data_IF_314158601152
#
_entry.id   IF_314158601152
#
_cell.length_a   1.000
_cell.length_b   1.000
_cell.length_c   1.000
_cell.angle_alpha   90.00
_cell.angle_beta   90.00
_cell.angle_gamma   90.00
#
_symmetry.space_group_name_H-M   'P 1'
#
loop_
_entity.id
_entity.type
_entity.pdbx_description
1 polymer ?
#
# COMPACT_ATOMS: atom_id res chain seq x y z
N UNK A 1 -16.73 -12.58 -25.66
CA UNK A 1 -17.59 -11.55 -24.27
C UNK A 1 -16.52 -12.60 -23.40
N UNK A 2 -16.47 -13.62 -23.59
CA UNK A 2 -15.48 -14.25 -22.04
C UNK A 2 -14.53 -13.49 -21.18
N UNK A 3 -13.43 -12.79 -21.91
CA UNK A 3 -12.36 -12.71 -21.70
C UNK A 3 -12.29 -11.08 -21.02
N UNK A 4 -12.73 -10.68 -20.86
CA UNK A 4 -13.05 -8.88 -20.57
C UNK A 4 -13.16 -9.19 -18.88
N UNK A 5 -14.47 -9.97 -18.65
CA UNK A 5 -15.01 -10.85 -17.19
C UNK A 5 -13.29 -11.36 -16.50
N UNK A 6 -12.52 -11.87 -17.18
CA UNK A 6 -11.65 -13.17 -16.67
C UNK A 6 -10.29 -11.88 -16.11
N UNK A 7 -9.70 -10.99 -16.81
CA UNK A 7 -8.94 -10.28 -15.99
C UNK A 7 -9.31 -8.96 -15.00
N UNK A 8 -10.61 -8.70 -14.90
CA UNK A 8 -11.06 -7.77 -13.86
C UNK A 8 -11.55 -8.67 -12.25
N UNK A 9 -11.69 -10.06 -12.85
CA UNK A 9 -11.49 -10.62 -11.65
C UNK A 9 -10.26 -11.43 -10.59
N UNK A 10 -9.69 -11.80 -12.00
CA UNK A 10 -8.39 -11.85 -11.32
C UNK A 10 -7.36 -10.76 -11.16
N UNK A 11 -7.63 -9.35 -11.16
CA UNK A 11 -7.32 -8.38 -10.44
C UNK A 11 -7.63 -8.16 -8.80
N UNK A 12 -8.84 -7.88 -9.29
CA UNK A 12 -9.62 -8.35 -7.88
C UNK A 12 -9.38 -9.10 -7.08
N UNK A 13 -9.18 -10.63 -7.51
CA UNK A 13 -8.39 -11.84 -6.54
C UNK A 13 -7.56 -10.87 -5.98
N UNK A 14 -5.95 -10.75 -7.34
CA UNK A 14 -5.01 -10.59 -6.53
C UNK A 14 -5.06 -9.63 -5.32
N UNK A 15 -5.35 -8.52 -5.84
CA UNK A 15 -6.21 -6.96 -4.52
C UNK A 15 -6.50 -8.02 -3.32
N UNK A 16 -7.39 -8.29 -3.40
CA UNK A 16 -8.04 -9.70 -2.01
C UNK A 16 -6.89 -9.93 -1.43
N UNK A 17 -6.23 -10.86 -2.53
CA UNK A 17 -5.19 -12.07 -1.71
C UNK A 17 -4.28 -10.69 -0.71
N UNK A 18 -3.91 -10.25 -1.14
CA UNK A 18 -2.33 -9.15 -0.80
C UNK A 18 -2.87 -7.88 0.47
N UNK A 19 -4.81 -7.98 0.15
CA UNK A 19 -5.34 -7.17 1.30
C UNK A 19 -5.06 -8.02 2.36
N UNK A 20 -5.36 -9.07 2.64
CA UNK A 20 -5.50 -10.31 3.32
C UNK A 20 -4.85 -10.41 4.31
N UNK A 21 -3.35 -10.36 3.07
CA UNK A 21 -1.63 -11.36 3.78
C UNK A 21 -1.53 -9.85 4.37
N UNK A 22 -1.66 -8.81 4.14
CA UNK A 22 -1.26 -7.46 5.17
C UNK A 22 -1.81 -7.40 6.19
N UNK A 23 -3.23 -7.53 6.65
CA UNK A 23 -3.85 -7.46 7.82
C UNK A 23 -3.73 -8.75 8.48
N UNK A 24 -2.69 -9.90 7.83
CA UNK A 24 -2.80 -11.00 8.97
C UNK A 24 -0.94 -10.95 9.29
N UNK A 25 -0.19 -10.23 8.29
CA UNK A 25 1.40 -9.66 8.97
C UNK A 25 0.67 -9.10 9.82
N UNK A 26 -0.11 -7.72 9.90
CA UNK A 26 -0.22 -6.59 10.89
C UNK A 26 -0.33 -7.47 12.45
N UNK A 27 -1.77 -8.07 12.41
CA UNK A 27 -1.97 -8.98 13.46
C UNK A 27 -0.39 -10.16 13.67
N UNK A 28 0.35 -10.65 13.24
CA UNK A 28 1.40 -11.38 13.40
C UNK A 28 2.29 -10.22 14.23
N UNK A 29 2.95 -9.56 13.73
CA UNK A 29 3.67 -8.22 14.26
C UNK A 29 3.40 -8.06 15.60
N UNK A 30 1.72 -8.06 16.22
CA UNK A 30 1.28 -7.88 17.49
C UNK A 30 1.74 -8.88 18.98
N UNK A 31 1.79 -10.18 18.29
CA UNK A 31 2.29 -10.88 18.61
C UNK A 31 3.69 -11.21 19.14
N UNK A 32 3.75 -10.85 20.80
CA UNK A 32 5.43 -11.13 21.34
C UNK A 32 6.15 -12.12 20.71
N UNK A 33 7.19 -12.20 20.70
CA UNK A 33 8.22 -12.86 20.13
C UNK A 33 7.97 -13.66 18.29
N UNK A 34 6.94 -12.51 17.58
CA UNK A 34 6.89 -13.39 16.57
C UNK A 34 8.51 -13.46 15.59
N UNK A 35 8.75 -14.20 14.70
CA UNK A 35 9.70 -14.72 14.13
C UNK A 35 9.65 -13.17 13.04
N UNK A 36 10.47 -12.41 13.21
CA UNK A 36 10.58 -11.08 12.60
C UNK A 36 10.85 -11.07 11.19
N UNK A 37 12.10 -12.41 11.05
CA UNK A 37 12.56 -12.45 9.77
C UNK A 37 11.48 -13.22 8.59
N UNK A 38 10.74 -14.25 9.31
CA UNK A 38 10.07 -14.55 8.33
C UNK A 38 8.87 -13.51 7.81
N UNK A 39 8.36 -12.66 8.67
CA UNK A 39 7.65 -11.31 8.86
C UNK A 39 8.10 -10.56 7.55
N UNK A 40 9.47 -10.34 7.99
CA UNK A 40 10.12 -9.51 7.00
C UNK A 40 9.98 -9.87 5.57
N UNK A 41 10.42 -11.28 5.42
CA UNK A 41 10.57 -12.24 4.24
C UNK A 41 8.89 -12.00 3.63
N UNK A 42 7.95 -12.20 4.47
CA UNK A 42 6.39 -12.17 4.01
C UNK A 42 6.19 -11.00 3.64
N UNK A 43 6.21 -10.03 3.65
CA UNK A 43 6.43 -8.72 3.59
C UNK A 43 6.88 -8.60 2.09
N UNK A 44 8.14 -9.19 1.69
CA UNK A 44 8.84 -8.59 0.18
C UNK A 44 7.84 -9.93 -0.48
N UNK A 45 7.62 -10.95 -0.14
CA UNK A 45 7.01 -12.06 -0.91
C UNK A 45 5.49 -11.49 -1.59
N UNK A 46 4.99 -10.58 -0.69
CA UNK A 46 3.52 -9.76 -0.93
C UNK A 46 3.89 -8.88 -2.06
N UNK A 47 4.92 -8.18 -2.27
CA UNK A 47 5.42 -7.48 -3.39
C UNK A 47 5.20 -7.67 -4.83
N UNK A 48 5.38 -9.41 -4.90
CA UNK A 48 4.95 -9.90 -5.89
C UNK A 48 3.52 -10.01 -6.86
N UNK A 49 2.68 -10.19 -5.79
CA UNK A 49 1.34 -9.39 -5.93
C UNK A 49 0.97 -8.16 -7.02
N UNK A 50 2.00 -7.21 -6.35
CA UNK A 50 1.90 -5.87 -6.92
C UNK A 50 1.94 -5.76 -8.34
N UNK A 51 3.34 -6.31 -8.51
CA UNK A 51 3.27 -6.53 -10.32
C UNK A 51 2.88 -7.01 -11.03
N UNK A 52 2.13 -8.47 -10.55
CA UNK A 52 1.10 -9.04 -10.97
C UNK A 52 -0.22 -8.28 -11.16
N UNK A 53 -0.59 -7.45 -10.24
CA UNK A 53 -1.34 -6.15 -10.79
C UNK A 53 -1.37 -5.69 -11.87
N UNK A 54 -0.17 -4.76 -11.71
CA UNK A 54 0.28 -4.13 -12.89
C UNK A 54 0.17 -4.88 -14.09
N UNK A 55 0.67 -5.36 -14.75
CA UNK A 55 0.48 -6.52 -15.40
C UNK A 55 -0.65 -6.95 -16.04
N UNK A 56 -1.49 -6.85 -14.74
CA UNK A 56 -2.63 -7.57 -15.29
C UNK A 56 -4.02 -6.52 -15.78
N UNK A 57 -3.49 -5.21 -14.86
CA UNK A 57 -4.22 -3.78 -15.15
C UNK A 57 -3.78 -3.18 -16.92
N UNK A 58 -2.49 -3.43 -17.11
CA UNK A 58 -2.04 -3.28 -18.70
C UNK A 58 -2.60 -3.96 -20.03
N UNK A 59 -2.60 -5.24 -19.38
CA UNK A 59 -3.38 -6.22 -20.16
C UNK A 59 -5.04 -6.20 -20.37
N UNK A 60 -5.48 -5.82 -19.24
CA UNK A 60 -6.92 -5.40 -19.69
C UNK A 60 -7.09 -4.46 -20.09
N UNK A 61 -6.32 -3.16 -19.75
CA UNK A 61 -6.30 -1.84 -20.78
C UNK A 61 -6.17 -2.59 -22.06
N UNK A 62 -5.57 -3.20 -22.80
CA UNK A 62 -5.04 -3.59 -23.81
C UNK A 62 -6.08 -4.35 -25.02
N UNK A 63 -6.42 -5.38 -23.88
CA UNK A 63 -7.55 -6.24 -24.68
C UNK A 63 -9.16 -5.79 -24.42
N UNK A 64 -9.09 -4.90 -23.26
CA UNK A 64 -10.57 -5.23 -22.92
C UNK A 64 -11.24 -3.65 -22.82
N UNK A 65 -10.35 -2.65 -23.23
CA UNK A 65 -10.79 -1.44 -22.88
C UNK A 65 -10.93 -0.78 -21.56
N UNK A 66 -10.37 -1.92 -20.75
CA UNK A 66 -10.71 -1.17 -19.15
C UNK A 66 -10.19 0.10 -18.87
N UNK A 67 -10.79 0.91 -18.18
CA UNK A 67 -10.59 2.09 -17.52
C UNK A 67 -9.73 2.36 -16.58
N UNK A 68 -8.22 2.17 -16.47
CA UNK A 68 -7.45 1.86 -15.85
C UNK A 68 -6.85 2.94 -15.61
N UNK A 69 -6.81 3.41 -14.00
CA UNK A 69 -6.18 4.65 -13.23
C UNK A 69 -5.34 5.00 -13.81
N UNK A 70 -4.37 6.53 -14.35
CA UNK A 70 -3.05 6.34 -14.93
C UNK A 70 -2.07 6.59 -13.79
N UNK A 71 -2.73 6.34 -12.49
CA UNK A 71 -2.08 6.31 -11.01
C UNK A 71 -1.60 5.38 -10.64
N UNK A 72 -2.39 3.81 -11.44
CA UNK A 72 -2.47 2.52 -10.46
C UNK A 72 -0.70 2.13 -10.50
N UNK A 73 0.11 2.18 -11.60
CA UNK A 73 1.59 1.72 -11.55
C UNK A 73 2.36 2.61 -10.71
N UNK A 74 2.24 3.83 -10.51
CA UNK A 74 2.80 4.61 -9.68
C UNK A 74 2.09 3.97 -8.76
N UNK A 75 1.14 4.27 -8.45
CA UNK A 75 0.80 3.62 -6.56
C UNK A 75 1.16 2.40 -6.07
N UNK A 76 1.29 1.23 -6.98
CA UNK A 76 2.06 -0.25 -6.68
C UNK A 76 3.25 0.16 -6.60
N UNK A 77 3.90 1.08 -7.35
CA UNK A 77 5.46 1.30 -7.00
C UNK A 77 5.88 1.67 -5.45
N UNK A 78 5.02 2.67 -5.31
CA UNK A 78 5.12 3.65 -4.14
C UNK A 78 4.81 2.63 -2.84
N UNK A 79 3.73 1.57 -2.88
CA UNK A 79 3.59 0.16 -2.34
C UNK A 79 4.61 -0.14 -1.80
N UNK A 80 5.11 -1.01 -3.01
CA UNK A 80 6.18 -1.76 -2.89
C UNK A 80 7.53 -1.27 -2.39
N UNK A 81 7.87 -0.04 -2.36
CA UNK A 81 9.09 0.32 -2.12
C UNK A 81 8.56 0.60 -0.36
N UNK A 82 7.53 0.75 -0.01
CA UNK A 82 7.55 1.11 1.51
C UNK A 82 7.42 -0.13 2.12
N UNK A 83 6.87 -0.95 1.45
CA UNK A 83 6.88 -2.44 1.75
C UNK A 83 8.49 -3.09 2.62
N UNK A 84 9.25 -2.66 0.99
CA UNK A 84 10.42 -3.52 0.79
C UNK A 84 11.44 -2.72 2.36
N UNK A 85 11.30 -1.20 2.80
CA UNK A 85 11.84 -0.48 3.82
C UNK A 85 11.12 -1.05 5.00
N UNK A 86 10.45 -1.32 5.05
CA UNK A 86 9.02 -2.07 6.61
C UNK A 86 9.76 -3.14 6.57
N UNK A 87 9.65 -3.82 5.53
CA UNK A 87 10.56 -5.48 5.59
C UNK A 87 12.28 -5.07 6.10
N UNK A 88 12.98 -3.80 5.80
CA UNK A 88 14.18 -4.17 6.25
C UNK A 88 14.19 -3.34 7.90
N UNK A 89 13.05 -2.95 7.88
CA UNK A 89 13.20 -2.59 9.19
C UNK A 89 12.95 -3.15 10.24
N UNK A 90 11.56 -4.11 10.25
CA UNK A 90 11.36 -5.15 11.03
C UNK A 90 12.60 -6.15 11.25
N UNK A 91 13.16 -6.76 10.02
CA UNK A 91 14.15 -7.76 10.78
C UNK A 91 15.17 -7.18 11.83
N UNK A 92 15.27 -6.03 11.82
CA UNK A 92 16.94 -5.43 12.63
C UNK A 92 16.20 -4.61 13.88
N UNK A 93 14.65 -4.30 14.03
CA UNK A 93 14.77 -3.55 15.53
C UNK A 93 13.34 -3.81 15.87
N UNK A 94 13.04 -3.77 17.43
CA UNK A 94 12.00 -4.15 17.90
C UNK A 94 11.42 -2.95 17.84
N UNK A 95 12.16 -1.62 18.07
CA UNK A 95 11.47 -0.34 18.23
C UNK A 95 10.34 0.08 17.32
N UNK A 96 10.81 -0.74 16.44
CA UNK A 96 9.93 -0.52 14.79
C UNK A 96 8.08 -1.50 15.22
N UNK A 97 8.26 -2.02 16.24
CA UNK A 97 6.88 -3.26 16.26
C UNK A 97 5.79 -2.80 16.38
N UNK A 98 5.54 -1.36 17.25
CA UNK A 98 3.89 -0.97 16.93
C UNK A 98 4.53 0.24 15.72
N UNK A 99 4.95 0.45 15.18
CA UNK A 99 5.06 1.23 13.98
C UNK A 99 4.86 0.64 12.98
N UNK A 100 5.46 -0.48 12.59
CA UNK A 100 5.07 -1.32 11.54
C UNK A 100 3.85 -2.32 11.41
N UNK A 101 3.17 -2.45 12.59
CA UNK A 101 1.80 -3.14 12.88
C UNK A 101 0.74 -1.80 12.12
N UNK A 102 0.71 -0.48 12.43
CA UNK A 102 0.37 0.76 11.93
C UNK A 102 0.56 0.76 10.53
N UNK A 103 1.56 0.48 10.14
CA UNK A 103 2.31 0.49 8.74
C UNK A 103 1.79 -0.18 8.00
N UNK A 104 1.50 -1.37 8.13
CA UNK A 104 1.02 -2.96 7.31
C UNK A 104 -0.21 -2.70 7.55
N UNK A 105 -0.92 -1.96 8.25
CA UNK A 105 -2.66 -1.93 8.49
C UNK A 105 -2.60 -0.62 7.43
N UNK A 106 -1.72 0.38 7.51
CA UNK A 106 -2.18 0.99 6.39
C UNK A 106 -2.15 0.76 4.96
N UNK A 107 -1.00 0.07 4.65
CA UNK A 107 -0.30 -0.60 3.33
C UNK A 107 -1.56 -1.11 2.92
N UNK A 108 -2.44 -2.35 3.87
CA UNK A 108 -3.21 -2.72 3.28
C UNK A 108 -4.70 -2.20 3.25
N UNK A 109 -5.30 -1.11 3.81
CA UNK A 109 -6.06 -0.16 3.19
C UNK A 109 -5.40 0.78 1.85
N UNK A 110 -4.18 0.83 1.85
CA UNK A 110 -4.12 1.15 0.54
C UNK A 110 -4.06 0.22 -0.79
N UNK A 111 -3.49 -1.10 -0.44
CA UNK A 111 -3.65 -2.01 -1.85
C UNK A 111 -5.61 -1.98 -1.90
N UNK A 112 -6.33 -2.40 -0.36
CA UNK A 112 -7.65 -2.41 -0.93
C UNK A 112 -8.12 -0.91 -1.52
N UNK A 113 -7.82 -0.46 -2.10
CA UNK A 113 -8.31 0.87 -2.97
C UNK A 113 -7.66 0.97 -3.89
N UNK A 114 -6.51 -0.09 -4.42
CA UNK A 114 -6.15 -0.40 -5.78
C UNK A 114 -7.46 -1.01 -6.85
N UNK A 115 -7.54 -0.11 -7.64
CA UNK A 115 -8.88 0.09 -8.80
C UNK A 115 -8.33 -0.45 -10.13
N UNK A 116 -9.25 -1.20 -10.67
CA UNK A 116 -8.97 -1.74 -12.26
C UNK A 116 -9.70 -0.30 -12.91
N UNK A 117 -10.83 0.09 -12.69
CA UNK A 117 -11.48 1.03 -13.23
C UNK A 117 -11.46 2.66 -12.25
N UNK A 118 -10.53 3.39 -13.24
CA UNK A 118 -11.10 5.15 -12.82
C UNK A 118 -11.87 5.41 -11.74
N UNK A 119 -13.29 4.88 -12.01
CA UNK A 119 -14.81 5.45 -11.49
C UNK A 119 -15.28 4.00 -10.76
N UNK A 120 -15.03 3.37 -9.90
CA UNK A 120 -15.13 2.24 -9.37
C UNK A 120 -15.44 2.30 -8.14
N UNK A 121 -16.81 2.91 -7.67
CA UNK A 121 -17.29 3.14 -6.43
C UNK A 121 -17.42 2.45 -5.62
N UNK A 122 -17.46 1.14 -5.65
CA UNK A 122 -17.55 -0.12 -5.05
C UNK A 122 -16.54 -0.56 -4.04
N UNK A 123 -15.01 -0.59 -4.70
CA UNK A 123 -13.88 -0.42 -4.07
C UNK A 123 -13.69 0.96 -2.64
N UNK A 124 -14.44 1.85 -3.20
CA UNK A 124 -14.55 3.31 -2.50
C UNK A 124 -15.34 3.03 -1.43
N UNK A 125 -16.51 2.61 -1.35
CA UNK A 125 -17.17 2.79 0.43
C UNK A 125 -16.41 1.72 0.72
N UNK A 126 -15.53 0.75 1.15
CA UNK A 126 -14.53 -0.39 2.07
C UNK A 126 -13.47 0.53 2.04
N UNK A 127 -12.98 1.62 1.58
CA UNK A 127 -11.44 2.50 1.96
C UNK A 127 -11.84 3.74 2.49
N UNK A 128 -13.47 3.78 2.46
CA UNK A 128 -13.82 5.17 2.83
C UNK A 128 -13.53 5.09 4.49
N UNK A 129 -14.18 3.70 5.09
CA UNK A 129 -13.83 3.77 6.61
C UNK A 129 -12.42 3.37 7.18
N UNK A 130 -11.91 3.31 6.38
CA UNK A 130 -10.30 2.94 6.70
C UNK A 130 -9.67 4.21 6.54
N UNK A 131 -10.12 5.24 5.63
CA UNK A 131 -9.80 7.02 5.58
C UNK A 131 -9.89 7.47 7.05
N UNK A 132 -10.57 7.57 7.77
CA UNK A 132 -11.56 7.96 8.97
C UNK A 132 -10.33 7.87 9.93
N UNK A 133 -9.57 7.04 10.06
CA UNK A 133 -9.02 6.00 11.13
C UNK A 133 -7.39 6.59 10.71
N UNK A 134 -6.97 6.43 9.23
CA UNK A 134 -5.70 6.63 9.06
C UNK A 134 -5.16 8.22 8.47
N UNK A 135 -6.36 9.08 8.50
CA UNK A 135 -6.19 10.67 8.24
C UNK A 135 -5.39 11.23 9.67
N UNK A 136 -5.70 10.38 11.01
CA UNK A 136 -5.63 10.54 12.02
C UNK A 136 -3.74 9.96 12.61
N UNK A 137 -2.83 9.28 11.47
CA UNK A 137 -1.36 8.85 11.74
C UNK A 137 -0.54 9.57 11.45
N UNK A 138 -0.43 10.55 11.77
CA UNK A 138 0.81 11.54 11.93
C UNK A 138 1.91 10.69 12.41
N UNK A 139 2.28 9.83 11.94
CA UNK A 139 4.03 8.92 12.22
C UNK A 139 4.84 10.11 12.61
N UNK A 140 5.23 10.14 13.53
CA UNK A 140 6.20 11.09 14.30
C UNK A 140 7.26 10.37 13.62
N UNK A 141 8.16 10.74 12.94
CA UNK A 141 9.23 10.30 11.95
C UNK A 141 10.80 10.63 12.94
N UNK A 142 10.47 10.52 14.17
CA UNK A 142 12.01 10.60 15.55
C UNK A 142 12.69 9.54 15.00
N UNK A 143 13.73 10.03 14.21
CA UNK A 143 15.06 9.27 14.08
C UNK A 143 15.26 8.35 15.00
N UNK A 144 15.45 7.26 15.43
CA UNK A 144 15.85 6.62 16.55
C UNK A 144 17.26 7.18 16.99
N UNK A 145 17.55 6.83 18.20
CA UNK A 145 18.78 7.28 18.61
C UNK A 145 19.58 6.14 17.58
N UNK A 146 21.03 6.27 16.97
CA UNK A 146 21.75 5.94 16.35
C UNK A 146 22.13 4.18 16.61
N UNK A 147 21.74 3.42 17.24
CA UNK A 147 21.63 2.11 17.58
C UNK A 147 21.62 1.28 16.84
N UNK A 148 21.01 1.44 15.43
CA UNK A 148 20.55 0.49 14.32
C UNK A 148 21.72 0.49 13.06
N UNK A 149 21.51 -0.88 12.48
CA UNK A 149 22.73 -1.07 11.19
C UNK A 149 22.48 0.56 10.31
N UNK A 150 23.37 0.62 9.39
CA UNK A 150 23.47 1.45 8.52
C UNK A 150 22.44 1.40 7.50
N UNK A 151 21.99 -0.11 7.25
CA UNK A 151 20.85 -0.31 6.46
C UNK A 151 19.49 -0.18 6.83
N UNK A 152 18.83 -0.31 7.82
CA UNK A 152 18.22 0.25 8.99
C UNK A 152 17.97 1.34 9.10
N UNK A 153 18.46 2.71 9.16
CA UNK A 153 19.00 3.81 9.20
C UNK A 153 18.08 4.30 7.53
N UNK A 154 18.92 3.66 6.90
CA UNK A 154 18.49 3.86 5.60
C UNK A 154 17.11 3.23 4.82
N UNK A 155 16.23 2.22 5.72
CA UNK A 155 15.37 1.78 5.69
C UNK A 155 14.71 3.12 6.42
N UNK A 156 14.48 3.59 7.40
CA UNK A 156 13.95 4.43 7.95
C UNK A 156 13.52 5.78 7.24
N UNK A 157 14.56 6.03 6.46
CA UNK A 157 14.63 7.46 5.97
C UNK A 157 13.91 7.37 4.64
N UNK A 158 14.29 6.07 3.52
CA UNK A 158 13.58 5.86 2.71
C UNK A 158 11.62 5.48 3.07
N UNK A 159 11.58 5.28 4.46
CA UNK A 159 9.70 5.16 4.91
C UNK A 159 9.22 6.37 4.94
N UNK A 160 10.75 7.28 6.00
CA UNK A 160 9.55 9.11 6.04
C UNK A 160 9.07 9.71 4.72
N UNK A 161 10.44 9.05 3.61
CA UNK A 161 10.11 10.11 2.26
C UNK A 161 9.14 9.58 1.44
N UNK A 162 8.69 8.18 1.73
CA UNK A 162 8.09 7.85 0.61
C UNK A 162 6.19 7.26 1.63
N UNK A 163 6.43 7.61 3.03
CA UNK A 163 5.43 7.65 3.61
C UNK A 163 3.86 8.37 3.27
N UNK A 164 4.56 9.80 3.37
CA UNK A 164 3.33 11.01 2.99
C UNK A 164 3.12 10.99 1.66
N UNK A 165 4.11 10.43 0.41
CA UNK A 165 3.45 9.96 -0.58
C UNK A 165 2.46 9.02 -1.08
N UNK A 166 1.99 7.82 0.02
CA UNK A 166 1.37 6.72 -0.40
C UNK A 166 0.13 7.79 -0.52
N UNK A 167 -0.34 8.99 0.32
CA UNK A 167 -1.95 9.92 0.60
C UNK A 167 -2.04 10.64 -0.31
N UNK A 168 -0.81 10.98 -1.48
CA UNK A 168 -0.99 12.10 -2.35
C UNK A 168 -2.01 11.38 -3.26
N UNK A 169 -2.64 12.89 -3.84
CA UNK A 169 -3.19 12.79 -5.26
C UNK A 169 -2.03 12.43 -6.43
N UNK A 170 -2.14 11.64 -7.55
CA UNK A 170 -1.40 11.81 -8.66
C UNK A 170 -1.49 13.22 -9.85
N UNK A 171 -1.07 14.11 -9.97
CA UNK A 171 -0.82 15.07 -10.68
C UNK A 171 -1.17 14.35 -12.44
N UNK A 172 -2.49 15.03 -12.75
CA UNK A 172 -3.15 14.23 -13.72
C UNK A 172 -4.07 12.92 -14.00
N UNK A 173 -4.42 12.67 -12.90
CA UNK A 173 -4.92 11.36 -12.42
C UNK A 173 -6.69 12.06 -12.10
N UNK A 174 -7.41 11.84 -12.22
CA UNK A 174 -8.64 12.26 -12.39
C UNK A 174 -9.47 11.04 -11.52
N UNK A 175 -9.00 9.84 -11.41
CA UNK A 175 -9.65 8.81 -10.68
C UNK A 175 -10.19 9.00 -9.44
N UNK A 176 -11.59 8.31 -9.00
CA UNK A 176 -12.21 8.93 -7.91
C UNK A 176 -10.98 9.06 -6.23
N UNK A 177 -9.93 8.15 -5.83
CA UNK A 177 -9.06 8.15 -5.34
C UNK A 177 -8.36 9.36 -5.44
N UNK A 178 -7.72 10.08 -6.43
CA UNK A 178 -7.00 11.11 -6.61
C UNK A 178 -7.63 12.65 -6.25
N UNK A 179 -8.83 12.18 -7.15
CA UNK A 179 -9.97 12.96 -7.20
C UNK A 179 -10.71 13.77 -5.36
N UNK A 180 -10.28 12.61 -4.59
CA UNK A 180 -10.75 12.28 -3.07
C UNK A 180 -9.59 13.27 -2.59
N UNK A 181 -8.84 12.89 -2.90
CA UNK A 181 -7.20 13.66 -2.27
C UNK A 181 -7.07 14.80 -2.31
N UNK A 182 -7.35 15.35 -3.93
CA UNK A 182 -7.08 16.72 -3.63
C UNK A 182 -8.46 17.95 -3.13
N UNK A 183 -9.88 17.50 -3.04
CA UNK A 183 -10.81 18.00 -1.93
C UNK A 183 -10.67 17.76 -0.82
N UNK A 184 -9.81 17.04 -0.25
CA UNK A 184 -8.94 17.18 1.06
C UNK A 184 -7.77 18.08 1.25
N UNK A 185 -7.06 18.69 0.39
CA UNK A 185 -5.96 19.26 0.29
C UNK A 185 -6.29 20.72 0.21
N UNK A 186 -7.27 21.01 -0.61
CA UNK A 186 -7.99 22.00 -0.64
C UNK A 186 -9.07 22.71 0.55
N UNK A 187 -8.82 22.09 1.45
CA UNK A 187 -9.39 22.58 3.00
C UNK A 187 -8.50 23.38 3.84
N UNK A 188 -7.19 23.73 3.33
CA UNK A 188 -6.05 24.58 3.87
C UNK A 188 -6.11 25.65 2.72
N UNK A 189 -6.46 26.64 2.53
CA UNK A 189 -6.03 28.24 1.76
C UNK A 189 -6.85 28.92 3.08
#
# INVERSE_FOLDING_TARGET
MSDSKYNHNEFVKARLILYKNLEDLSTALQIPYSDRQSIAKSLIDCTEELDTMDERAAKAQATEGADVPSCLKKRCRLIKEVMNALSAAVAETDRMLSRAVLMTAYLSSQVGRLTLNAHDDRVDKTARHCDEGTVCLELNWVRPSTTGSQAAEEAYRVLGERWDSLDLAVDGCDCLQCGRRLRRGGATM
#
